data_IF_812000670544
#
_entry.id   IF_812000670544
#
_cell.length_a   1.000
_cell.length_b   1.000
_cell.length_c   1.000
_cell.angle_alpha   90.00
_cell.angle_beta   90.00
_cell.angle_gamma   90.00
#
_symmetry.space_group_name_H-M   'P 1'
#
loop_
_entity.id
_entity.type
_entity.pdbx_description
1 polymer ?
#
# COMPACT_ATOMS: atom_id res chain seq x y z
N UNK A 1 5.25 -20.58 12.51
CA UNK A 1 4.93 -19.39 13.54
C UNK A 1 3.71 -18.29 12.46
N UNK A 2 4.31 -17.88 11.39
CA UNK A 2 3.53 -17.11 10.57
C UNK A 2 2.11 -17.96 9.69
N UNK A 3 2.74 -19.06 9.72
CA UNK A 3 1.73 -19.98 9.13
C UNK A 3 1.06 -20.91 10.40
N UNK A 4 0.41 -20.28 11.62
CA UNK A 4 0.09 -20.84 12.59
C UNK A 4 -1.33 -21.32 12.26
N UNK A 5 -2.02 -22.20 12.89
CA UNK A 5 -3.83 -22.58 13.03
C UNK A 5 -4.17 -21.15 13.47
N UNK A 6 -3.48 -20.97 14.87
CA UNK A 6 -4.19 -19.73 15.57
C UNK A 6 -3.58 -18.23 14.95
N UNK A 7 -4.81 -17.82 14.08
CA UNK A 7 -4.60 -16.66 13.28
C UNK A 7 -4.31 -15.16 14.29
N UNK A 8 -4.57 -15.11 15.48
CA UNK A 8 -4.02 -14.66 16.83
C UNK A 8 -2.25 -14.72 16.70
N UNK A 9 -2.04 -15.80 16.89
CA UNK A 9 -0.01 -16.16 17.02
C UNK A 9 0.28 -15.98 15.92
N UNK A 10 -0.38 -16.16 14.68
CA UNK A 10 0.19 -15.70 13.34
C UNK A 10 0.61 -13.77 13.44
N UNK A 11 -0.30 -13.30 13.76
CA UNK A 11 -0.72 -11.73 13.53
C UNK A 11 0.80 -11.08 14.84
N UNK A 12 0.54 -11.59 16.05
CA UNK A 12 1.68 -11.18 16.69
C UNK A 12 2.88 -11.44 16.50
N UNK A 13 3.21 -12.72 15.44
CA UNK A 13 4.41 -13.24 15.16
C UNK A 13 4.68 -12.26 14.27
N UNK A 14 3.97 -11.83 12.76
CA UNK A 14 4.45 -10.49 12.00
C UNK A 14 4.48 -10.07 12.68
N UNK A 15 3.99 -9.04 13.97
CA UNK A 15 4.27 -7.79 14.30
C UNK A 15 5.69 -7.73 15.05
N UNK A 16 5.98 -8.96 15.76
CA UNK A 16 7.34 -8.97 16.09
C UNK A 16 8.08 -9.55 15.32
N UNK A 17 8.29 -9.94 13.96
CA UNK A 17 9.07 -9.98 12.96
C UNK A 17 8.99 -8.66 12.59
N UNK A 18 8.38 -7.77 12.09
CA UNK A 18 8.41 -6.36 12.15
C UNK A 18 8.89 -5.39 12.60
N UNK A 19 9.18 -5.48 14.35
CA UNK A 19 9.73 -4.83 15.28
C UNK A 19 11.14 -5.65 14.72
N UNK A 20 10.71 -6.80 14.81
CA UNK A 20 12.80 -6.95 14.97
C UNK A 20 13.48 -6.81 13.71
N UNK A 21 12.82 -6.73 12.57
CA UNK A 21 13.29 -5.93 11.21
C UNK A 21 14.11 -4.45 11.38
N UNK A 22 12.91 -3.64 12.31
CA UNK A 22 13.11 -2.00 12.63
C UNK A 22 14.33 -1.88 13.75
N UNK A 23 15.00 -3.05 14.90
CA UNK A 23 16.07 -3.12 15.18
C UNK A 23 16.97 -3.35 15.12
N UNK A 24 16.89 -4.50 14.09
CA UNK A 24 17.78 -5.21 13.53
C UNK A 24 18.18 -5.98 12.27
N UNK A 25 18.77 -4.93 11.57
CA UNK A 25 18.65 -4.92 10.05
C UNK A 25 19.43 -6.21 9.15
N UNK A 26 20.25 -7.02 10.47
CA UNK A 26 20.68 -7.84 9.68
C UNK A 26 19.92 -9.66 10.30
N UNK A 27 18.78 -9.35 10.44
CA UNK A 27 17.75 -10.55 11.20
C UNK A 27 16.89 -11.28 10.21
N UNK A 28 16.83 -10.35 9.44
CA UNK A 28 16.33 -11.16 8.38
C UNK A 28 16.43 -10.96 6.48
N UNK A 29 16.86 -12.72 6.20
CA UNK A 29 17.23 -12.23 5.06
C UNK A 29 15.65 -11.93 3.89
N UNK A 30 16.32 -11.76 2.32
CA UNK A 30 15.75 -11.04 1.40
C UNK A 30 14.42 -12.54 1.47
N UNK A 31 14.82 -13.69 1.58
CA UNK A 31 13.86 -14.60 1.30
C UNK A 31 13.16 -14.10 2.41
N UNK A 32 13.22 -14.33 3.80
CA UNK A 32 12.39 -14.15 4.52
C UNK A 32 11.28 -12.99 4.62
N UNK A 33 11.81 -11.95 4.08
CA UNK A 33 11.40 -10.95 3.82
C UNK A 33 10.02 -10.65 2.68
N UNK A 34 10.45 -11.70 1.22
CA UNK A 34 9.46 -12.18 0.39
C UNK A 34 8.45 -13.01 0.98
N UNK A 35 8.66 -13.73 1.76
CA UNK A 35 7.25 -14.67 2.75
C UNK A 35 6.48 -13.81 3.26
N UNK A 36 6.94 -12.82 4.21
CA UNK A 36 6.48 -11.65 4.50
C UNK A 36 5.28 -11.02 3.50
N UNK A 37 5.85 -10.64 2.67
CA UNK A 37 5.18 -9.74 1.74
C UNK A 37 4.13 -10.63 1.01
N UNK A 38 4.10 -12.55 1.15
CA UNK A 38 2.99 -13.02 0.89
C UNK A 38 1.84 -12.88 1.61
N UNK A 39 1.57 -12.89 2.91
CA UNK A 39 0.85 -12.64 3.48
C UNK A 39 -0.24 -10.84 3.33
N UNK A 40 0.08 -10.31 2.42
CA UNK A 40 -0.84 -9.24 2.13
C UNK A 40 -1.39 -9.79 1.55
N UNK A 41 -1.62 -11.14 1.00
CA UNK A 41 -2.42 -11.26 0.18
C UNK A 41 -3.26 -12.69 1.29
N UNK A 42 -3.44 -12.85 2.41
CA UNK A 42 -4.03 -13.77 3.17
C UNK A 42 -5.56 -13.35 3.56
N UNK A 43 -6.31 -14.47 3.60
CA UNK A 43 -8.12 -14.05 3.47
C UNK A 43 -7.95 -13.16 5.14
N UNK A 44 -6.92 -13.37 5.89
CA UNK A 44 -7.01 -12.79 7.70
C UNK A 44 -6.70 -11.54 7.53
N UNK A 45 -7.65 -10.77 7.43
CA UNK A 45 -7.65 -8.71 7.06
C UNK A 45 -6.72 -8.89 8.49
N UNK A 46 -6.79 -9.20 9.58
CA UNK A 46 -5.41 -8.75 10.29
C UNK A 46 -4.02 -9.48 10.09
N UNK A 47 -4.04 -10.51 9.69
CA UNK A 47 -2.66 -10.41 9.49
C UNK A 47 -2.04 -9.59 8.07
N UNK A 48 -3.13 -9.64 7.21
CA UNK A 48 -2.98 -8.95 5.70
C UNK A 48 -2.53 -7.20 6.50
N UNK A 49 -3.05 -6.80 6.94
CA UNK A 49 -3.15 -5.39 7.10
C UNK A 49 -1.41 -5.67 8.51
N UNK A 50 -1.03 -6.18 9.09
CA UNK A 50 -0.07 -6.55 9.18
C UNK A 50 1.23 -6.46 8.56
N UNK A 51 0.50 -7.24 7.82
CA UNK A 51 1.82 -7.55 6.74
C UNK A 51 1.95 -6.25 5.44
N UNK A 52 0.84 -5.39 5.69
CA UNK A 52 0.73 -4.07 4.55
C UNK A 52 1.61 -3.46 5.55
N UNK A 53 1.57 -3.05 7.12
CA UNK A 53 2.48 -2.17 7.14
C UNK A 53 3.96 -2.51 7.49
N UNK A 54 4.26 -3.59 7.45
CA UNK A 54 6.03 -4.13 6.93
C UNK A 54 6.01 -3.82 5.71
N UNK A 55 5.39 -4.10 4.80
CA UNK A 55 5.76 -3.65 3.34
C UNK A 55 5.84 -2.44 3.05
N UNK A 56 4.96 -1.13 4.02
CA UNK A 56 4.67 0.24 3.81
C UNK A 56 5.99 0.82 4.40
N UNK A 57 6.54 0.17 5.62
CA UNK A 57 7.47 0.34 6.05
C UNK A 57 8.95 0.44 5.75
N UNK A 58 8.59 -0.24 4.72
CA UNK A 58 10.25 -0.77 4.11
C UNK A 58 10.37 -0.24 3.25
N UNK A 59 9.38 -0.12 2.50
CA UNK A 59 9.16 0.79 0.91
C UNK A 59 9.36 2.25 1.85
N UNK A 60 8.94 2.91 2.32
CA UNK A 60 9.81 3.56 3.19
C UNK A 60 11.33 4.16 3.79
N UNK A 61 11.65 2.93 4.26
CA UNK A 61 12.85 2.77 4.76
C UNK A 61 14.04 2.35 3.71
N UNK A 62 13.41 2.03 2.49
CA UNK A 62 14.51 1.77 1.17
C UNK A 62 15.18 2.91 0.30
N UNK A 63 13.57 4.03 0.98
CA UNK A 63 14.93 5.54 0.30
C UNK A 63 15.18 6.63 1.48
N UNK A 64 16.03 5.95 2.94
CA UNK A 64 16.09 6.58 3.31
C UNK A 64 18.19 6.72 3.39
N UNK A 65 18.59 5.54 2.49
CA UNK A 65 20.00 5.55 2.69
C UNK A 65 20.69 5.55 1.20
N UNK A 66 19.61 6.30 0.33
CA UNK A 66 19.90 6.98 -1.20
C UNK A 66 19.69 8.44 -1.64
N UNK A 67 20.30 9.20 -1.40
CA UNK A 67 20.02 10.95 -1.68
C UNK A 67 19.97 12.02 -0.50
N UNK A 68 21.27 11.75 0.65
CA UNK A 68 21.89 12.68 0.83
C UNK A 68 22.25 13.96 -0.29
N UNK A 69 21.17 14.33 -1.44
CA UNK A 69 21.33 15.38 -2.10
C UNK A 69 20.14 16.26 -2.17
N UNK A 70 20.12 17.47 -1.66
CA UNK A 70 19.33 18.64 -1.24
C UNK A 70 19.30 19.23 -2.33
N UNK A 71 18.79 18.79 -3.87
CA UNK A 71 17.83 19.21 -4.44
C UNK A 71 16.81 19.95 -4.70
N UNK A 72 16.89 21.39 -4.02
CA UNK A 72 15.98 22.25 -4.26
C UNK A 72 15.33 22.41 -5.72
N UNK A 73 14.28 21.65 -5.40
CA UNK A 73 12.82 23.05 -6.09
C UNK A 73 12.08 21.86 -6.10
N UNK A 74 10.47 22.03 -5.71
CA UNK A 74 9.01 22.07 -5.84
C UNK A 74 8.70 20.03 -6.34
N UNK A 75 7.36 20.48 -5.42
CA UNK A 75 6.66 19.01 -5.64
C UNK A 75 6.48 18.18 -4.29
N UNK A 76 5.57 18.15 -3.76
CA UNK A 76 4.64 16.53 -2.97
C UNK A 76 4.55 16.01 -3.76
N UNK A 77 4.93 15.86 -5.09
CA UNK A 77 4.44 14.60 -5.87
C UNK A 77 5.73 13.46 -6.04
N UNK A 78 6.90 14.08 -5.63
CA UNK A 78 7.91 13.42 -5.93
C UNK A 78 8.10 11.87 -5.32
N UNK A 79 8.14 12.16 -3.89
CA UNK A 79 8.47 10.94 -3.19
C UNK A 79 7.34 9.78 -3.34
N UNK A 80 5.66 10.64 -3.36
CA UNK A 80 4.96 9.62 -3.58
C UNK A 80 4.80 8.75 -5.11
N UNK A 81 5.23 9.41 -6.03
CA UNK A 81 5.25 9.23 -7.35
C UNK A 81 6.08 7.77 -7.13
N UNK A 82 7.39 8.01 -6.59
CA UNK A 82 8.67 7.23 -6.14
C UNK A 82 8.15 5.55 -5.19
N UNK A 83 7.22 6.02 -4.33
CA UNK A 83 6.96 4.73 -3.73
C UNK A 83 5.72 4.10 -4.65
N UNK A 84 5.00 4.78 -5.38
CA UNK A 84 4.17 4.19 -5.83
C UNK A 84 4.62 3.32 -7.24
N UNK A 85 5.81 3.72 -8.33
CA UNK A 85 6.81 2.90 -9.26
C UNK A 85 7.06 1.70 -8.43
N UNK A 86 7.78 1.65 -7.12
CA UNK A 86 7.99 0.96 -5.78
C UNK A 86 6.97 -0.27 -5.69
N UNK A 87 5.86 0.32 -5.49
CA UNK A 87 4.54 -0.52 -4.95
C UNK A 87 4.39 -1.42 -6.44
N UNK A 88 4.44 -1.03 -7.84
CA UNK A 88 3.83 -1.38 -9.07
C UNK A 88 5.03 -2.57 -9.24
N UNK A 89 6.15 -1.98 -8.96
CA UNK A 89 7.51 -3.18 -9.35
C UNK A 89 7.25 -4.36 -8.50
N UNK A 90 6.98 -3.99 -7.20
CA UNK A 90 6.78 -4.89 -6.09
C UNK A 90 5.58 -5.93 -6.60
N UNK A 91 4.43 -5.33 -7.11
CA UNK A 91 3.14 -5.78 -7.82
C UNK A 91 3.61 -7.23 -8.90
N UNK A 92 4.18 -6.50 -9.98
CA UNK A 92 4.50 -6.94 -11.19
C UNK A 92 5.83 -8.33 -10.54
N UNK A 93 6.58 -8.16 -9.49
CA UNK A 93 7.92 -8.96 -9.41
C UNK A 93 7.23 -10.37 -8.44
N UNK A 94 6.10 -9.86 -7.84
CA UNK A 94 5.52 -10.62 -6.84
C UNK A 94 4.80 -11.76 -7.73
N UNK A 95 4.74 -12.19 -8.87
CA UNK A 95 4.23 -13.11 -8.95
C UNK A 95 2.85 -14.02 -8.27
N UNK A 96 2.22 -13.14 -7.57
CA UNK A 96 1.19 -13.74 -6.95
C UNK A 96 -0.09 -12.87 -7.55
N UNK A 97 -0.82 -13.59 -7.95
CA UNK A 97 -1.99 -13.49 -9.05
C UNK A 97 -3.29 -13.44 -8.86
N UNK A 98 -3.12 -13.11 -7.08
CA UNK A 98 -4.62 -12.58 -6.14
C UNK A 98 -4.74 -11.18 -5.96
N UNK A 99 -4.70 -10.53 -7.29
CA UNK A 99 -5.60 -9.52 -7.32
C UNK A 99 -5.16 -7.73 -6.52
N UNK A 100 -5.02 -6.92 -7.57
CA UNK A 100 -5.00 -5.45 -6.88
C UNK A 100 -5.50 -5.04 -5.61
N UNK A 101 -6.69 -5.35 -5.62
CA UNK A 101 -8.12 -4.96 -4.63
C UNK A 101 -7.27 -5.80 -3.18
N UNK A 102 -6.60 -6.80 -2.71
CA UNK A 102 -6.41 -7.50 -1.45
C UNK A 102 -5.16 -6.71 -1.05
N UNK A 103 -4.04 -6.06 -2.34
CA UNK A 103 -2.91 -5.55 -2.02
C UNK A 103 -3.26 -3.77 -1.00
N UNK A 104 -4.65 -3.49 -2.22
CA UNK A 104 -5.06 -2.07 -1.59
C UNK A 104 -5.78 -2.25 -0.07
N UNK A 105 -6.41 -3.20 0.45
CA UNK A 105 -7.17 -3.34 1.46
C UNK A 105 -6.32 -3.53 2.66
N UNK A 106 -4.78 -4.68 2.27
CA UNK A 106 -4.17 -3.83 3.51
C UNK A 106 -3.52 -3.11 4.13
N UNK A 107 -3.20 -2.74 2.72
CA UNK A 107 -2.63 -1.33 2.48
C UNK A 107 -3.20 0.18 2.97
N UNK A 108 -4.23 0.42 3.05
CA UNK A 108 -5.39 0.64 3.14
C UNK A 108 -5.34 1.68 4.45
N UNK A 109 -4.88 1.04 5.59
CA UNK A 109 -5.30 1.73 7.06
C UNK A 109 -4.38 2.53 6.89
N UNK A 110 -2.82 2.06 6.35
CA UNK A 110 -1.58 2.73 6.77
C UNK A 110 -0.64 3.01 5.28
N UNK A 111 -1.31 3.17 4.30
CA UNK A 111 -1.32 3.96 3.19
C UNK A 111 -1.69 4.97 2.59
N UNK A 112 -3.25 5.50 3.38
CA UNK A 112 -3.70 6.02 2.92
C UNK A 112 -3.56 7.33 2.09
N UNK A 113 -2.44 8.08 2.79
CA UNK A 113 -2.31 9.25 1.85
C UNK A 113 -1.48 8.84 0.55
N UNK A 114 -1.05 7.65 -0.01
CA UNK A 114 -0.26 7.36 -1.23
C UNK A 114 -1.56 7.13 -1.95
N UNK A 115 -2.23 6.40 -1.38
CA UNK A 115 -3.27 5.69 -1.81
C UNK A 115 -4.73 6.37 -2.49
N UNK A 116 -4.98 7.13 -2.16
CA UNK A 116 -5.63 8.68 -2.36
C UNK A 116 -5.48 9.68 -2.96
N UNK A 117 -3.85 9.71 -3.26
CA UNK A 117 -3.40 10.64 -4.23
C UNK A 117 -3.40 10.17 -5.40
N UNK A 118 -4.74 10.05 -5.97
CA UNK A 118 -5.01 10.30 -7.52
C UNK A 118 -4.86 11.33 -8.18
N UNK A 119 -4.49 12.28 -7.94
CA UNK A 119 -3.94 13.39 -8.53
C UNK A 119 -2.43 13.20 -9.40
N UNK A 120 -1.55 12.53 -8.31
CA UNK A 120 -0.05 12.03 -8.59
C UNK A 120 -0.28 10.80 -9.35
N UNK A 121 -1.46 9.76 -9.13
CA UNK A 121 -1.88 8.55 -9.52
C UNK A 121 -2.00 8.84 -11.27
N UNK A 122 -2.57 10.03 -11.44
CA UNK A 122 -3.09 10.36 -12.83
C UNK A 122 -2.27 11.08 -13.55
N UNK A 123 -1.31 11.93 -13.00
CA UNK A 123 -0.24 12.99 -13.43
C UNK A 123 1.10 11.74 -14.10
N UNK A 124 1.01 10.77 -12.94
CA UNK A 124 1.75 9.72 -13.70
C UNK A 124 1.39 8.75 -14.68
N UNK A 125 0.30 8.65 -14.96
CA UNK A 125 -0.26 8.24 -16.25
C UNK A 125 0.07 9.47 -17.62
N UNK A 126 -0.22 10.64 -17.34
CA UNK A 126 -0.64 11.56 -18.42
C UNK A 126 0.58 12.53 -18.75
N UNK A 127 1.38 12.51 -17.58
CA UNK A 127 2.37 14.21 -17.76
C UNK A 127 3.52 13.47 -18.50
N UNK A 128 3.58 13.72 -19.70
CA UNK A 128 4.70 13.31 -20.84
C UNK A 128 6.04 13.65 -19.90
N UNK A 129 6.63 13.04 -19.12
CA UNK A 129 8.18 13.35 -18.41
C UNK A 129 9.06 14.13 -19.14
N UNK A 130 9.23 15.39 -18.90
CA UNK A 130 10.37 15.87 -19.15
C UNK A 130 11.87 15.38 -18.55
N UNK A 131 12.26 14.33 -19.51
CA UNK A 131 13.69 14.15 -19.91
C UNK A 131 14.05 12.86 -19.02
N UNK A 132 14.08 13.26 -17.31
CA UNK A 132 14.78 12.74 -16.65
C UNK A 132 13.95 11.75 -15.75
N UNK A 133 12.98 11.11 -15.53
CA UNK A 133 12.21 10.21 -14.95
C UNK A 133 11.93 9.43 -16.11
N UNK A 134 11.87 7.89 -15.56
CA UNK A 134 11.91 7.22 -16.57
C UNK A 134 10.40 6.35 -16.93
N UNK A 135 9.78 6.45 -18.06
CA UNK A 135 8.47 6.19 -18.99
C UNK A 135 8.22 4.54 -18.13
N UNK A 136 7.02 4.65 -17.44
CA UNK A 136 6.14 3.64 -17.13
C UNK A 136 6.11 2.21 -18.56
N UNK A 137 6.67 1.81 -18.42
CA UNK A 137 6.24 0.74 -19.05
C UNK A 137 4.29 -0.11 -18.76
N UNK A 138 4.16 -0.24 -20.20
CA UNK A 138 2.79 -0.51 -20.81
C UNK A 138 2.14 -1.90 -19.18
N UNK A 139 3.09 -2.67 -18.95
CA UNK A 139 2.83 -2.96 -17.68
C UNK A 139 2.24 -2.55 -16.28
N UNK A 140 3.65 -1.86 -16.34
CA UNK A 140 3.23 -0.87 -14.50
C UNK A 140 2.01 0.28 -15.10
N UNK A 141 1.80 1.07 -16.03
CA UNK A 141 1.07 1.74 -16.66
C UNK A 141 -0.57 0.24 -16.13
N UNK A 142 -0.74 -0.04 -16.69
CA UNK A 142 -2.11 -1.24 -16.32
C UNK A 142 -2.41 -1.71 -14.89
N UNK A 143 -1.15 -1.61 -14.15
CA UNK A 143 -1.06 -2.26 -12.80
C UNK A 143 -1.27 -0.94 -11.94
N UNK A 144 -1.26 0.71 -12.95
CA UNK A 144 -1.65 1.74 -12.16
C UNK A 144 -2.74 1.77 -12.17
N UNK A 145 -3.58 1.57 -13.49
CA UNK A 145 -4.75 1.98 -13.87
C UNK A 145 -5.71 0.84 -12.75
N UNK A 146 -5.11 -0.15 -13.01
CA UNK A 146 -5.82 -1.56 -11.60
C UNK A 146 -5.69 -0.84 -9.95
N UNK A 147 -4.89 -0.16 -9.50
CA UNK A 147 -4.67 0.37 -8.20
C UNK A 147 -5.68 1.73 -8.41
N UNK A 148 -5.73 2.21 -9.28
CA UNK A 148 -6.59 3.38 -9.25
C UNK A 148 -8.01 2.89 -8.98
N UNK A 149 -8.20 2.07 -9.86
CA UNK A 149 -9.58 1.67 -9.99
C UNK A 149 -10.17 0.76 -8.58
N UNK A 150 -8.70 0.06 -8.02
CA UNK A 150 -9.29 -0.81 -6.33
C UNK A 150 -9.31 0.90 -5.33
N UNK A 151 -8.36 1.65 -5.30
CA UNK A 151 -8.74 2.60 -4.65
C UNK A 151 -9.71 3.65 -4.14
N UNK A 152 -10.09 3.51 -5.81
CA UNK A 152 -11.71 4.64 -5.71
C UNK A 152 -12.88 3.88 -5.66
N UNK A 153 -13.04 2.47 -5.60
CA UNK A 153 -13.86 1.90 -5.43
C UNK A 153 -14.11 1.03 -3.85
N UNK A 154 -12.67 1.28 -3.06
CA UNK A 154 -12.73 0.96 -1.76
C UNK A 154 -12.91 2.31 -1.02
N UNK A 155 -12.52 3.68 -1.31
CA UNK A 155 -12.80 4.84 -1.09
C UNK A 155 -14.50 5.25 -0.97
N UNK A 156 -14.97 5.06 -2.35
CA UNK A 156 -16.20 4.77 -2.49
C UNK A 156 -17.61 4.17 -1.82
N UNK A 157 -17.00 2.64 -1.85
CA UNK A 157 -18.22 1.54 -1.37
C UNK A 157 -17.32 0.97 0.14
N UNK A 158 -16.25 1.35 0.34
CA UNK A 158 -15.87 1.34 2.13
C UNK A 158 -16.03 0.11 2.08
N UNK A 159 -15.96 -0.85 1.25
CA UNK A 159 -16.14 -2.82 1.31
C UNK A 159 -14.83 -3.30 1.33
N UNK A 160 -13.95 -3.81 2.23
CA UNK A 160 -12.89 -4.81 1.76
C UNK A 160 -13.46 -5.52 0.92
N UNK A 161 -12.14 -6.60 0.48
CA UNK A 161 -12.42 -7.57 -0.62
C UNK A 161 -13.05 -8.45 0.09
N UNK A 162 -13.61 -9.49 -1.05
CA UNK A 162 -14.54 -11.09 -0.97
C UNK A 162 -13.91 -11.92 -0.25
N UNK A 163 -14.12 -11.98 1.27
CA UNK A 163 -13.37 -12.76 1.83
C UNK A 163 -13.02 -11.89 3.47
N UNK A 164 -12.44 -11.03 3.68
CA UNK A 164 -12.12 -9.73 4.12
C UNK A 164 -12.60 -8.89 4.82
N UNK A 165 -14.47 -9.16 4.36
CA UNK A 165 -15.27 -7.92 5.25
C UNK A 165 -15.68 -8.67 6.48
N UNK A 166 -15.00 -8.08 7.73
CA UNK A 166 -15.64 -8.05 8.87
C UNK A 166 -17.26 -7.20 8.86
N UNK A 167 -18.29 -7.73 9.09
CA UNK A 167 -19.50 -7.76 9.03
C UNK A 167 -19.61 -5.86 9.54
N UNK A 168 -20.04 -4.62 8.34
CA UNK A 168 -20.57 -3.25 8.72
C UNK A 168 -19.67 -2.62 9.74
N UNK A 169 -18.70 -2.15 9.54
CA UNK A 169 -18.18 -0.97 10.30
C UNK A 169 -19.32 -0.08 10.02
N UNK A 170 -20.62 0.19 10.86
CA UNK A 170 -20.92 1.59 10.78
C UNK A 170 -20.14 2.69 10.38
N UNK A 171 -19.91 3.40 9.62
CA UNK A 171 -19.36 4.68 9.53
C UNK A 171 -20.31 5.56 9.95
N UNK A 172 -19.26 6.27 10.82
CA UNK A 172 -20.29 7.22 11.48
C UNK A 172 -20.50 8.55 10.50
N UNK A 173 -21.83 8.95 9.68
CA UNK A 173 -21.74 10.04 8.85
C UNK A 173 -21.49 11.08 9.91
N UNK A 174 -20.30 11.47 9.55
CA UNK A 174 -20.65 13.29 10.18
C UNK A 174 -21.94 13.54 10.60
N UNK A 175 -22.04 13.92 11.79
CA UNK A 175 -23.75 14.48 11.80
C UNK A 175 -23.77 16.07 11.72
N UNK A 176 -22.60 16.73 11.20
CA UNK A 176 -22.57 18.15 10.60
C UNK A 176 -22.51 18.49 9.80
N UNK A 177 -23.14 17.71 8.35
CA UNK A 177 -22.92 18.47 6.57
C UNK A 177 -24.31 19.01 6.42
N UNK A 178 -25.31 18.85 7.24
CA UNK A 178 -26.54 19.22 6.76
C UNK A 178 -27.24 20.60 7.55
N UNK A 179 -26.80 21.22 7.78
CA UNK A 179 -27.35 22.63 8.31
C UNK A 179 -27.46 23.68 7.54
N UNK A 180 -27.39 23.85 6.10
CA UNK A 180 -27.29 24.53 4.97
C UNK A 180 -27.77 24.31 4.01
N UNK A 181 -28.99 24.43 3.88
CA UNK A 181 -30.01 24.76 2.95
C UNK A 181 -31.23 24.99 3.37
N UNK A 182 -31.69 26.12 3.04
CA UNK A 182 -33.16 26.39 2.89
C UNK A 182 -34.14 26.23 3.35
N UNK A 183 -34.72 27.25 4.43
CA UNK A 183 -35.77 28.21 3.86
C UNK A 183 -36.10 29.86 4.50
#
# INVERSE_FOLDING_TARGET
MTLDKDHEVAVQAMKLLMLMSQNCEDVLSSEDCETLYQFVYTTHRPLAVAAGEFLYKRLLSCQGADEEVPSKRGGKFRPNASHLRTLITFFLESELHKHVTYLVDSLWDWATSLLKDWECMTALLLENIEEEEEVLSNAQESVLVEIILATVREASEGHPPVGRGAARRVSEFDSNLFVCAGT
#
